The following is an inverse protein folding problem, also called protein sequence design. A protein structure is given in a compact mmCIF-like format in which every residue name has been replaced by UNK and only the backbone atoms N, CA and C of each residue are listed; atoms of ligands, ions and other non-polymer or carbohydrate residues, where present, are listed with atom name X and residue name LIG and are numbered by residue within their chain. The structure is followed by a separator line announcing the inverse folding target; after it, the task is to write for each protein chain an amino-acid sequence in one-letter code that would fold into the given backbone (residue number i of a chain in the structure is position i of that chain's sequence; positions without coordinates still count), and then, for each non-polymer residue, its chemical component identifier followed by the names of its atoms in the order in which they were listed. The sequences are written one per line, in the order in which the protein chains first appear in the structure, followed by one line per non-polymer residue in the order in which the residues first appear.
data_IF_836094620389
#
_entry.id   IF_836094620389
#
_cell.length_a   1.000
_cell.length_b   1.000
_cell.length_c   1.000
_cell.angle_alpha   90.00
_cell.angle_beta   90.00
_cell.angle_gamma   90.00
#
_symmetry.space_group_name_H-M   'P 1'
#
loop_
_entity.id
_entity.type
_entity.pdbx_description
1 polymer ?
#
# COMPACT_ATOMS: atom_id res chain seq x y z
N UNK A 1 11.71 13.73 3.12
CA UNK A 1 11.97 12.37 2.69
C UNK A 1 11.58 12.35 0.75
N UNK A 2 12.46 12.53 -0.30
CA UNK A 2 12.55 13.18 -1.58
C UNK A 2 11.59 11.55 -1.83
N UNK A 3 10.26 11.92 -2.46
CA UNK A 3 9.64 11.19 -3.36
C UNK A 3 10.35 10.34 -4.41
N UNK A 4 10.87 9.72 -4.77
CA UNK A 4 12.07 9.34 -6.11
C UNK A 4 11.35 8.59 -7.10
N UNK A 5 9.79 8.73 -6.82
CA UNK A 5 9.34 7.81 -8.04
C UNK A 5 8.75 8.20 -9.12
N UNK A 6 8.55 8.11 -10.64
CA UNK A 6 7.92 8.67 -11.16
C UNK A 6 6.09 8.90 -11.09
N UNK A 7 5.06 9.95 -11.66
CA UNK A 7 4.06 10.15 -11.70
C UNK A 7 3.46 8.75 -11.86
N UNK A 8 4.07 7.72 -12.94
CA UNK A 8 3.53 6.72 -12.97
C UNK A 8 3.67 5.82 -12.14
N UNK A 9 4.76 5.60 -11.87
CA UNK A 9 5.37 4.46 -10.99
C UNK A 9 4.32 4.90 -9.53
N UNK A 10 4.25 5.69 -8.98
CA UNK A 10 3.39 6.37 -7.85
C UNK A 10 1.30 5.98 -8.00
N UNK A 11 1.50 5.95 -9.27
CA UNK A 11 -0.31 5.83 -9.59
C UNK A 11 0.34 3.79 -10.16
N UNK A 12 0.70 3.72 -9.99
CA UNK A 12 0.99 1.64 -10.11
C UNK A 12 0.91 1.61 -8.92
N UNK A 13 2.27 1.87 -7.72
CA UNK A 13 1.91 1.82 -6.51
C UNK A 13 0.55 1.51 -5.97
N UNK A 14 -0.02 2.80 -6.24
CA UNK A 14 -1.21 3.43 -5.39
C UNK A 14 -2.28 1.65 -6.01
N UNK A 15 -2.02 1.89 -7.17
CA UNK A 15 -3.23 0.46 -7.73
C UNK A 15 -2.85 -0.86 -7.01
N UNK A 16 -1.65 -1.11 -6.82
CA UNK A 16 -0.95 -1.92 -6.48
C UNK A 16 -1.72 -2.77 -5.11
N UNK A 17 -1.29 -1.28 -4.30
CA UNK A 17 -1.83 -1.10 -2.30
C UNK A 17 -3.22 -1.15 -2.75
N UNK A 18 -3.82 -0.55 -3.56
CA UNK A 18 -5.42 -0.91 -3.26
C UNK A 18 -6.18 -2.10 -4.02
N UNK A 19 -5.46 -2.81 -4.50
CA UNK A 19 -5.63 -3.92 -4.70
C UNK A 19 -5.34 -5.62 -3.75
N UNK A 20 -6.61 -5.86 -3.64
CA UNK A 20 -6.65 -6.88 -2.35
C UNK A 20 -5.56 -8.26 -2.76
N UNK A 21 -5.40 -8.54 -3.83
CA UNK A 21 -4.42 -9.74 -4.37
C UNK A 21 -2.91 -9.23 -4.38
N UNK A 22 -2.47 -8.31 -3.86
CA UNK A 22 -1.30 -7.61 -3.85
C UNK A 22 -1.26 -7.21 -2.80
N UNK A 23 0.02 -8.05 -1.86
CA UNK A 23 0.52 -8.03 -0.96
C UNK A 23 1.53 -6.81 -0.81
N UNK A 24 1.68 -6.64 0.10
CA UNK A 24 3.21 -5.52 0.72
C UNK A 24 4.49 -6.32 0.34
N UNK A 25 4.58 -7.21 0.36
CA UNK A 25 5.66 -8.05 0.37
C UNK A 25 6.23 -8.04 -0.85
N UNK A 26 4.97 -8.00 -2.49
CA UNK A 26 5.21 -7.84 -3.73
C UNK A 26 5.50 -6.40 -4.40
N UNK A 27 4.79 -5.58 -3.56
CA UNK A 27 5.10 -4.09 -3.64
C UNK A 27 6.76 -3.82 -3.34
N UNK A 28 7.10 -4.32 -2.13
CA UNK A 28 8.97 -4.36 -1.48
C UNK A 28 9.39 -5.05 -2.69
N UNK A 29 9.33 -6.13 -3.36
CA UNK A 29 9.83 -7.22 -4.15
C UNK A 29 10.14 -6.14 -5.41
N UNK A 30 9.12 -5.51 -5.98
CA UNK A 30 9.19 -4.44 -7.41
C UNK A 30 9.90 -3.13 -6.89
N UNK A 31 9.47 -2.43 -5.70
CA UNK A 31 9.76 -1.24 -5.63
C UNK A 31 10.91 -0.53 -4.41
N UNK A 32 10.94 -2.14 -3.72
CA UNK A 32 12.25 -1.88 -2.71
C UNK A 32 11.18 -1.13 -1.44
N UNK A 33 10.04 -1.10 -1.25
CA UNK A 33 8.93 0.04 -0.43
C UNK A 33 8.27 -0.72 0.38
N UNK A 34 8.94 -0.73 1.88
CA UNK A 34 8.61 -1.43 2.92
C UNK A 34 7.29 -0.86 3.41
N UNK A 35 5.97 -1.62 3.73
CA UNK A 35 4.61 -1.25 4.54
C UNK A 35 4.89 0.25 4.76
N UNK A 36 5.35 0.21 5.41
CA UNK A 36 5.70 2.10 6.09
C UNK A 36 5.49 3.39 5.40
N UNK A 37 6.30 3.11 4.11
CA UNK A 37 6.70 4.08 2.80
C UNK A 37 5.14 4.27 1.92
N UNK A 38 4.95 2.62 1.75
CA UNK A 38 3.08 2.78 1.09
C UNK A 38 1.76 3.08 1.85
N UNK A 39 2.38 3.16 3.26
CA UNK A 39 1.30 3.88 4.23
C UNK A 39 1.19 5.15 3.76
N UNK A 40 2.83 5.81 3.59
CA UNK A 40 2.62 7.15 3.67
C UNK A 40 2.19 7.69 1.71
N UNK A 41 2.73 7.01 1.04
CA UNK A 41 2.11 7.58 -0.18
C UNK A 41 0.45 7.25 -0.31
N UNK A 42 -0.29 6.01 0.40
CA UNK A 42 -1.58 6.09 0.26
C UNK A 42 -2.25 7.22 1.22
N UNK A 43 -1.44 7.89 2.11
CA UNK A 43 -1.78 8.58 3.19
C UNK A 43 -1.79 10.08 2.14
N UNK A 44 -0.92 10.36 1.54
CA UNK A 44 -0.51 11.78 0.89
C UNK A 44 -1.61 11.57 -0.55
N UNK A 45 -1.69 10.70 -1.27
CA UNK A 45 -2.76 10.79 -2.48
C UNK A 45 -4.23 10.33 -1.86
N UNK A 46 -4.44 9.59 -1.05
CA UNK A 46 -5.90 9.41 -1.22
C UNK A 46 -6.74 9.86 0.09
N UNK A 47 -8.03 10.96 -0.36
CA UNK A 47 -8.59 11.47 -0.03
C UNK A 47 -8.88 10.92 1.57
N UNK A 48 -9.19 11.48 2.90
CA UNK A 48 -9.06 11.05 4.09
C UNK A 48 -10.03 9.77 4.34
N UNK A 49 -11.55 9.84 3.81
CA UNK A 49 -12.42 8.94 3.53
C UNK A 49 -11.95 7.62 3.11
N UNK A 50 -11.17 7.62 1.89
CA UNK A 50 -10.28 6.96 0.96
C UNK A 50 -9.91 5.96 1.75
N UNK A 51 -9.10 7.11 2.79
CA UNK A 51 -7.69 6.23 3.19
C UNK A 51 -7.80 5.40 4.53
N UNK A 52 -9.01 5.75 5.15
CA UNK A 52 -9.26 5.51 6.50
C UNK A 52 -10.15 4.04 5.65
N UNK A 53 -10.68 4.05 4.38
CA UNK A 53 -11.84 2.58 4.27
C UNK A 53 -10.54 1.58 3.72
N UNK A 54 -9.63 2.13 3.25
CA UNK A 54 -8.38 1.09 2.89
C UNK A 54 -7.78 0.79 3.84
N UNK A 55 -7.43 1.36 5.34
CA UNK A 55 -6.46 1.16 6.08
C UNK A 55 -7.32 0.14 6.86
N UNK A 56 -8.83 0.00 7.23
CA UNK A 56 -9.66 -0.72 7.97
C UNK A 56 -9.48 -2.11 7.22
N UNK A 57 -9.25 -2.33 5.78
CA UNK A 57 -9.22 -3.25 4.95
C UNK A 57 -7.65 -3.76 4.91
N UNK A 58 -6.84 -3.39 5.14
CA UNK A 58 -5.52 -3.74 4.96
C UNK A 58 -5.64 -4.24 6.76
N UNK A 59 -6.24 -3.67 7.85
CA UNK A 59 -5.90 -3.90 9.02
C UNK A 59 -6.99 -5.58 8.65
N UNK A 60 -8.08 -6.04 8.32
CA UNK A 60 -9.08 -6.94 8.37
C UNK A 60 -7.92 -8.15 7.23
N UNK A 61 -7.07 -7.38 6.68
CA UNK A 61 -7.03 -8.83 5.83
C UNK A 61 -5.02 -8.91 6.16
N UNK A 62 -4.62 -8.23 7.12
CA UNK A 62 -3.39 -8.18 7.62
C UNK A 62 -3.32 -9.11 8.59
N UNK A 63 -4.61 -8.68 9.32
CA UNK A 63 -4.67 -10.10 10.45
C UNK A 63 -4.89 -11.43 10.34
N UNK A 64 -5.54 -11.56 8.71
CA UNK A 64 -5.88 -12.79 7.83
C UNK A 64 -4.60 -13.35 7.79
N UNK A 65 -3.67 -12.90 7.24
CA UNK A 65 -2.35 -13.27 7.13
C UNK A 65 -1.51 -13.90 8.38
N UNK A 66 -1.79 -13.26 9.51
CA UNK A 66 -0.97 -13.95 10.53
C UNK A 66 -1.40 -15.20 10.70
N UNK A 67 -2.31 -16.26 10.58
CA UNK A 67 -2.92 -17.55 10.40
C UNK A 67 -3.02 -18.13 9.17
N UNK A 68 -2.04 -17.87 8.49
CA UNK A 68 -1.58 -19.10 7.51
C UNK A 68 -0.47 -19.19 7.97
N UNK A 69 0.44 -19.96 8.73
CA UNK A 69 1.73 -20.87 8.74
C UNK A 69 1.74 -22.96 8.92
#
# INVERSE_FOLDING_TARGET
MKIKYTEAELSEIIQMALSDHVSFTDITGQYGLLEKDVVKIMRANLKKGSYKAWRKRVNEFGARREFYK
#
